data_IF_085395796957
#
_entry.id   IF_085395796957
#
_cell.length_a   1.000
_cell.length_b   1.000
_cell.length_c   1.000
_cell.angle_alpha   90.00
_cell.angle_beta   90.00
_cell.angle_gamma   90.00
#
_symmetry.space_group_name_H-M   'P 1'
#
loop_
_entity.id
_entity.type
_entity.pdbx_description
1 polymer ?
#
# COMPACT_ATOMS: atom_id res chain seq x y z
N UNK A 1 -5.03 9.59 -19.39
CA UNK A 1 -4.14 9.58 -18.46
C UNK A 1 -3.77 9.08 -17.23
N UNK A 2 -2.51 7.86 -16.99
CA UNK A 2 -2.60 6.50 -15.68
C UNK A 2 -1.57 8.19 -14.88
N UNK A 3 -2.09 8.07 -13.64
CA UNK A 3 -1.64 9.04 -12.71
C UNK A 3 -0.96 7.66 -11.78
N UNK A 4 0.68 7.68 -11.17
CA UNK A 4 0.94 7.11 -10.26
C UNK A 4 1.01 7.95 -9.16
N UNK A 5 1.03 7.01 -7.85
CA UNK A 5 1.18 7.53 -6.50
C UNK A 5 1.98 7.04 -5.65
N UNK A 6 3.08 7.11 -5.37
CA UNK A 6 3.81 6.10 -4.44
C UNK A 6 3.48 7.12 -2.91
N UNK A 7 3.05 5.82 -1.86
CA UNK A 7 3.21 6.62 -0.05
C UNK A 7 4.16 5.43 0.56
N UNK A 8 4.89 6.06 1.20
CA UNK A 8 5.85 5.60 2.16
C UNK A 8 5.20 5.62 3.94
N UNK A 9 4.94 4.34 4.26
CA UNK A 9 4.43 4.31 5.27
C UNK A 9 5.57 3.88 6.39
N UNK A 10 6.49 4.91 7.26
CA UNK A 10 7.30 4.32 8.28
C UNK A 10 6.29 3.85 9.45
N UNK A 11 7.06 3.05 10.37
CA UNK A 11 6.47 2.40 10.98
C UNK A 11 7.58 1.72 12.35
N UNK A 12 6.60 1.70 13.48
CA UNK A 12 7.40 1.85 14.36
C UNK A 12 8.07 0.38 14.23
N UNK A 13 8.70 0.10 15.61
CA UNK A 13 9.56 -1.78 15.20
C UNK A 13 8.43 -2.42 15.43
N UNK A 14 8.42 -3.45 14.85
CA UNK A 14 8.08 -5.29 15.10
C UNK A 14 6.07 -4.76 14.67
N UNK A 15 5.70 -3.65 13.83
CA UNK A 15 4.52 -3.17 13.53
C UNK A 15 4.29 -3.34 11.99
N UNK A 16 5.25 -4.55 11.39
CA UNK A 16 5.09 -3.57 9.77
C UNK A 16 3.59 -5.43 9.84
N UNK A 17 3.84 -6.33 10.19
CA UNK A 17 3.02 -7.48 10.14
C UNK A 17 1.33 -7.11 10.19
N UNK A 18 1.14 -6.42 11.57
CA UNK A 18 0.24 -5.84 12.10
C UNK A 18 -0.17 -5.27 10.25
N UNK A 19 0.53 -4.05 10.02
CA UNK A 19 -0.02 -3.06 9.20
C UNK A 19 0.03 -3.48 7.71
N UNK A 20 0.64 -4.92 7.45
CA UNK A 20 0.30 -5.05 6.42
C UNK A 20 -0.83 -5.85 6.33
N UNK A 21 -1.42 -6.56 7.46
CA UNK A 21 -2.90 -6.84 7.97
C UNK A 21 -3.60 -6.59 7.84
N UNK A 22 -3.75 -5.05 8.29
CA UNK A 22 -4.65 -3.80 8.19
C UNK A 22 -5.03 -3.47 6.61
N UNK A 23 -3.77 -3.57 5.58
CA UNK A 23 -3.94 -2.92 4.37
C UNK A 23 -4.71 -4.03 3.56
N UNK A 24 -4.36 -5.40 3.91
CA UNK A 24 -4.85 -7.02 3.23
C UNK A 24 -6.56 -6.40 3.74
N UNK A 25 -6.88 -5.80 4.24
CA UNK A 25 -8.38 -5.65 4.75
C UNK A 25 -8.84 -4.59 3.77
N UNK A 26 -8.01 -3.26 3.58
CA UNK A 26 -8.56 -2.44 3.09
C UNK A 26 -8.36 -2.14 1.74
N UNK A 27 -7.27 -2.82 1.14
CA UNK A 27 -7.23 -2.61 -0.27
C UNK A 27 -8.35 -3.56 -1.06
N UNK A 28 -8.47 -4.17 -0.91
CA UNK A 28 -10.09 -4.90 -2.23
C UNK A 28 -11.13 -3.54 -1.90
N UNK A 29 -11.29 -2.86 -1.47
CA UNK A 29 -12.09 -1.10 -1.24
C UNK A 29 -11.55 -0.34 -2.17
N UNK A 30 -10.44 -0.33 -2.10
CA UNK A 30 -9.30 0.54 -2.73
C UNK A 30 -9.35 0.23 -4.54
N UNK A 31 -9.32 -0.88 -4.52
CA UNK A 31 -9.10 -2.30 -5.79
C UNK A 31 -10.58 -1.35 -6.56
N UNK A 32 -11.81 -1.35 -5.90
CA UNK A 32 -13.00 -1.39 -6.71
C UNK A 32 -13.34 0.06 -6.71
N UNK A 33 -12.48 0.98 -6.38
CA UNK A 33 -12.78 2.48 -6.61
C UNK A 33 -12.73 2.51 -8.02
N UNK A 34 -13.69 3.90 -8.59
CA UNK A 34 -13.28 3.78 -10.20
C UNK A 34 -12.92 4.21 -10.44
N UNK A 35 -11.30 4.14 -11.54
CA UNK A 35 -10.30 5.25 -11.97
C UNK A 35 -9.38 4.14 -11.14
N UNK A 36 -9.10 2.99 -9.89
CA UNK A 36 -8.27 2.60 -9.51
C UNK A 36 -7.42 1.16 -10.52
N UNK A 37 -6.55 1.62 -11.32
CA UNK A 37 -5.95 0.60 -12.21
C UNK A 37 -5.27 -0.48 -11.84
N UNK A 38 -4.39 0.16 -10.20
CA UNK A 38 -3.53 -1.14 -9.68
C UNK A 38 -3.12 -0.41 -8.69
N UNK A 39 -3.29 -1.24 -7.17
CA UNK A 39 -2.54 -1.22 -6.10
C UNK A 39 -1.57 -2.32 -5.81
N UNK A 40 -0.07 -2.28 -5.22
CA UNK A 40 1.24 -2.96 -4.74
C UNK A 40 1.55 -2.81 -3.75
N UNK A 41 1.32 -3.55 -2.91
CA UNK A 41 2.25 -3.48 -1.62
C UNK A 41 3.83 -3.81 -1.13
N UNK A 42 5.00 -3.15 -0.80
CA UNK A 42 6.13 -3.57 -1.12
C UNK A 42 6.14 -2.97 0.55
N UNK A 43 6.82 -4.60 0.94
CA UNK A 43 7.40 -4.41 2.60
C UNK A 43 8.98 -4.63 2.41
N UNK A 44 9.60 -3.53 2.98
CA UNK A 44 11.15 -3.22 3.52
C UNK A 44 11.79 -4.01 4.18
N UNK A 45 12.56 -4.91 3.64
CA UNK A 45 13.40 -6.11 4.25
C UNK A 45 13.53 -5.45 5.80
N UNK A 46 13.95 -4.53 6.26
CA UNK A 46 14.33 -4.13 7.83
C UNK A 46 13.02 -4.00 8.58
N UNK A 47 11.92 -3.99 7.94
CA UNK A 47 11.00 -4.35 8.81
C UNK A 47 10.29 -2.81 9.05
N UNK A 48 11.06 -1.74 8.72
CA UNK A 48 10.82 -0.64 9.27
C UNK A 48 10.13 0.59 8.34
N UNK A 49 9.64 -0.19 7.56
CA UNK A 49 8.66 0.83 6.77
C UNK A 49 7.67 -0.05 5.53
N UNK A 50 7.21 0.22 4.77
CA UNK A 50 6.00 0.14 3.73
C UNK A 50 5.57 0.60 2.55
N UNK A 51 5.86 0.30 1.59
CA UNK A 51 5.58 1.36 0.60
C UNK A 51 4.34 0.73 -0.40
N UNK A 52 3.42 1.70 -0.50
CA UNK A 52 2.18 1.34 -1.13
C UNK A 52 2.08 2.18 -2.68
N UNK A 53 2.20 1.56 -3.40
CA UNK A 53 1.94 2.19 -5.05
C UNK A 53 0.82 2.03 -5.90
N UNK A 54 0.36 2.93 -6.18
CA UNK A 54 -1.40 3.01 -6.54
C UNK A 54 -1.10 3.73 -8.09
N UNK A 55 -1.56 2.97 -8.89
CA UNK A 55 -1.77 3.70 -10.42
C UNK A 55 -3.19 3.74 -10.83
N UNK A 56 -3.45 5.29 -11.17
CA UNK A 56 -5.07 5.86 -11.01
C UNK A 56 -4.91 6.26 -12.36
N UNK A 57 -6.49 6.36 -13.13
CA UNK A 57 -6.80 6.62 -13.96
C UNK A 57 -6.68 8.15 -14.07
#
# INVERSE_FOLDING_TARGET
>A
MAIMVALDFPLKDGKQAEFLELLGGALPDTRAFDGCLKVETFAEEDGKSVLLVEEWE
#
